data_IF_743316570945
#
_entry.id   IF_743316570945
#
_cell.length_a   1.000
_cell.length_b   1.000
_cell.length_c   1.000
_cell.angle_alpha   90.00
_cell.angle_beta   90.00
_cell.angle_gamma   90.00
#
_symmetry.space_group_name_H-M   'P 1'
#
loop_
_entity.id
_entity.type
_entity.pdbx_description
1 polymer ?
#
# COMPACT_ATOMS: atom_id res chain seq x y z
N UNK A 1 12.91 -15.40 0.03
CA UNK A 1 12.28 -14.31 0.00
C UNK A 1 12.63 -13.68 1.80
N UNK A 2 11.93 -12.51 1.44
CA UNK A 2 12.65 -12.19 2.59
C UNK A 2 11.35 -11.89 3.82
N UNK A 3 11.14 -12.38 4.73
CA UNK A 3 9.57 -12.65 5.50
C UNK A 3 10.06 -11.85 7.14
N UNK A 4 8.99 -10.80 7.17
CA UNK A 4 9.14 -10.45 8.56
C UNK A 4 8.07 -10.62 9.18
N UNK A 5 8.56 -11.23 10.66
CA UNK A 5 7.77 -12.26 11.28
C UNK A 5 7.27 -10.94 12.41
N UNK A 6 5.80 -10.55 13.03
CA UNK A 6 5.50 -10.27 13.74
C UNK A 6 4.36 -10.53 14.68
N UNK A 7 4.46 -10.07 15.91
CA UNK A 7 3.77 -11.09 17.39
C UNK A 7 4.30 -10.61 18.58
N UNK A 8 3.75 -11.53 19.54
CA UNK A 8 3.90 -11.06 20.82
C UNK A 8 2.87 -12.33 21.18
N UNK A 9 3.20 -13.10 22.57
CA UNK A 9 2.35 -13.54 23.56
C UNK A 9 1.76 -12.62 24.54
N UNK A 10 1.83 -11.12 24.79
CA UNK A 10 1.03 -10.95 26.37
C UNK A 10 -0.31 -10.56 26.42
N UNK A 11 -0.52 -11.36 25.20
CA UNK A 11 -2.66 -11.27 25.63
C UNK A 11 -3.19 -12.69 26.05
N UNK A 12 -1.92 -13.53 25.20
CA UNK A 12 -1.90 -14.99 26.08
C UNK A 12 -1.49 -15.56 27.44
N UNK A 13 -1.55 -16.47 28.31
CA UNK A 13 -1.51 -17.16 29.33
C UNK A 13 -1.65 -18.50 29.80
N UNK A 14 -0.82 -19.31 30.61
CA UNK A 14 -0.67 -20.40 30.63
C UNK A 14 -0.70 -21.70 29.29
N UNK A 15 -1.29 -22.53 29.40
CA UNK A 15 -0.92 -23.70 28.55
C UNK A 15 -1.09 -22.70 26.97
N UNK A 16 -1.69 -21.79 26.54
CA UNK A 16 -1.68 -21.22 25.36
C UNK A 16 -0.40 -20.30 24.75
N UNK A 17 0.28 -19.81 25.93
CA UNK A 17 1.58 -19.17 25.78
C UNK A 17 2.85 -20.45 25.50
N UNK A 18 2.40 -21.54 26.66
CA UNK A 18 3.58 -22.55 26.07
C UNK A 18 3.33 -22.96 24.48
N UNK A 19 1.69 -23.35 23.98
CA UNK A 19 1.45 -23.61 22.45
C UNK A 19 2.00 -22.82 21.55
N UNK A 20 1.95 -21.38 21.76
CA UNK A 20 2.59 -20.11 20.88
C UNK A 20 3.67 -20.02 20.56
N UNK A 21 4.68 -20.38 21.65
CA UNK A 21 6.26 -20.87 22.34
C UNK A 21 7.02 -21.85 20.86
N UNK A 22 6.14 -22.96 21.02
CA UNK A 22 6.18 -23.92 20.96
C UNK A 22 6.37 -24.02 19.10
N UNK A 23 4.96 -23.85 18.52
CA UNK A 23 4.89 -23.28 17.43
C UNK A 23 5.34 -22.49 16.38
N UNK A 24 5.87 -21.19 17.82
CA UNK A 24 6.97 -20.31 17.12
C UNK A 24 8.98 -21.07 16.99
N UNK A 25 8.82 -21.84 18.05
CA UNK A 25 10.05 -22.83 17.72
C UNK A 25 9.96 -23.66 16.43
N UNK A 26 9.08 -24.13 15.92
CA UNK A 26 8.90 -25.30 15.14
C UNK A 26 8.50 -24.25 13.80
N UNK A 27 8.51 -22.93 14.00
CA UNK A 27 8.56 -22.25 12.57
C UNK A 27 10.13 -21.56 12.59
N UNK A 28 10.83 -21.19 13.32
CA UNK A 28 12.08 -21.23 13.51
C UNK A 28 13.09 -22.42 12.85
N UNK A 29 12.61 -23.44 13.62
CA UNK A 29 13.55 -24.88 12.65
C UNK A 29 12.74 -24.44 10.98
N UNK A 30 11.75 -24.81 11.18
CA UNK A 30 11.33 -24.88 9.15
C UNK A 30 11.98 -23.43 8.54
N UNK A 31 12.37 -22.20 9.34
CA UNK A 31 12.70 -20.97 8.80
C UNK A 31 14.56 -21.62 8.37
N UNK A 32 14.92 -21.98 9.54
CA UNK A 32 16.08 -22.24 9.21
C UNK A 32 16.95 -23.22 8.41
N UNK A 33 15.86 -24.63 7.96
CA UNK A 33 16.23 -24.90 6.89
C UNK A 33 15.56 -24.48 5.50
N UNK A 34 14.99 -23.15 5.89
CA UNK A 34 14.62 -22.25 4.24
C UNK A 34 15.88 -22.21 3.96
N UNK A 35 15.93 -21.23 2.23
CA UNK A 35 17.01 -20.36 2.04
C UNK A 35 16.09 -19.33 2.21
N UNK A 36 15.30 -19.00 3.09
CA UNK A 36 14.17 -17.59 3.08
C UNK A 36 15.33 -16.66 4.18
N UNK A 37 15.31 -15.35 3.96
CA UNK A 37 16.07 -14.37 5.10
C UNK A 37 14.81 -13.76 5.89
N UNK A 38 15.03 -14.15 7.12
CA UNK A 38 14.28 -13.35 8.69
C UNK A 38 14.55 -12.24 8.56
N UNK A 39 13.39 -11.46 9.19
CA UNK A 39 13.75 -9.84 9.54
C UNK A 39 13.02 -10.46 10.85
N UNK A 40 13.24 -10.35 12.17
CA UNK A 40 12.80 -9.65 13.35
C UNK A 40 12.98 -7.80 13.77
N UNK A 41 12.09 -7.88 14.77
CA UNK A 41 11.99 -6.60 15.63
C UNK A 41 12.46 -6.73 17.11
N UNK A 42 12.64 -7.52 18.04
CA UNK A 42 12.41 -7.81 19.33
C UNK A 42 13.23 -9.17 19.59
N UNK A 43 14.19 -9.13 20.97
CA UNK A 43 14.42 -9.93 21.56
C UNK A 43 13.56 -10.44 22.89
N UNK A 44 12.88 -9.66 23.53
CA UNK A 44 11.97 -10.06 24.34
C UNK A 44 11.47 -11.10 24.69
N UNK A 45 11.37 -11.60 25.59
CA UNK A 45 10.57 -12.53 26.24
C UNK A 45 9.15 -12.80 25.97
N UNK A 46 8.63 -11.39 25.67
CA UNK A 46 6.92 -11.50 25.32
C UNK A 46 7.02 -11.79 23.60
N UNK A 47 8.26 -11.67 22.83
CA UNK A 47 7.69 -11.02 21.65
C UNK A 47 7.89 -12.69 20.42
N UNK A 48 7.57 -12.75 19.69
CA UNK A 48 7.33 -13.69 19.06
C UNK A 48 8.86 -14.39 17.94
N UNK A 49 9.72 -13.50 18.11
CA UNK A 49 10.85 -13.38 17.74
C UNK A 49 11.74 -14.09 18.29
N UNK A 50 12.22 -14.03 19.82
CA UNK A 50 12.98 -14.72 20.78
C UNK A 50 12.30 -16.35 20.52
N UNK A 51 11.28 -16.77 19.99
CA UNK A 51 11.40 -18.21 20.73
C UNK A 51 11.58 -18.73 18.83
N UNK A 52 11.57 -17.52 17.92
CA UNK A 52 11.57 -18.20 16.78
C UNK A 52 13.34 -18.36 16.09
N UNK A 53 13.97 -17.42 16.75
CA UNK A 53 15.59 -17.36 17.14
C UNK A 53 16.09 -18.92 18.03
N UNK A 54 15.55 -19.04 19.25
CA UNK A 54 15.28 -20.36 19.70
C UNK A 54 15.56 -21.71 18.64
N UNK A 55 14.27 -21.45 17.70
CA UNK A 55 13.84 -23.05 16.61
C UNK A 55 14.71 -22.65 15.62
N UNK A 56 15.38 -21.49 14.88
CA UNK A 56 16.53 -21.57 14.24
C UNK A 56 18.12 -22.33 14.99
N UNK A 57 18.27 -21.63 15.86
CA UNK A 57 19.38 -22.23 16.72
C UNK A 57 19.60 -23.72 16.81
N UNK A 58 18.50 -24.63 16.39
CA UNK A 58 18.76 -26.04 16.83
C UNK A 58 19.01 -26.32 15.48
N UNK A 59 19.14 -26.12 14.09
CA UNK A 59 19.62 -25.78 12.87
C UNK A 59 21.82 -26.65 12.91
N UNK A 60 21.85 -27.16 12.40
CA UNK A 60 23.08 -27.50 12.32
C UNK A 60 23.85 -26.41 11.65
N UNK A 61 23.84 -25.65 10.71
CA UNK A 61 23.75 -24.26 9.97
C UNK A 61 23.47 -23.45 10.44
N UNK A 62 24.87 -22.30 10.18
CA UNK A 62 24.96 -20.89 10.86
C UNK A 62 23.53 -20.38 9.67
N UNK A 63 22.67 -19.79 10.66
CA UNK A 63 21.04 -18.95 9.44
C UNK A 63 21.77 -17.60 10.20
N UNK A 64 21.09 -16.58 8.98
CA UNK A 64 21.51 -14.64 9.01
C UNK A 64 20.18 -14.39 9.23
N UNK A 65 20.28 -13.78 10.04
CA UNK A 65 19.00 -12.90 10.75
C UNK A 65 19.03 -11.36 10.56
N UNK A 66 18.11 -10.64 9.88
CA UNK A 66 18.01 -9.07 10.06
C UNK A 66 17.16 -8.86 11.39
N UNK A 67 18.06 -7.77 12.21
CA UNK A 67 17.20 -7.07 13.58
C UNK A 67 17.08 -6.11 13.79
N UNK A 68 15.65 -5.79 13.21
CA UNK A 68 15.49 -4.24 13.51
C UNK A 68 15.47 -3.72 14.43
N UNK A 69 16.08 -2.76 15.26
CA UNK A 69 15.37 -1.91 16.33
C UNK A 69 15.24 -0.50 16.53
N UNK A 70 14.87 0.10 18.05
CA UNK A 70 14.58 1.12 17.58
C UNK A 70 16.01 1.81 18.37
N UNK A 71 16.82 2.92 17.56
CA UNK A 71 18.05 4.00 18.34
C UNK A 71 17.32 4.55 19.17
N UNK A 72 17.72 4.33 20.48
CA UNK A 72 17.47 5.07 21.78
C UNK A 72 17.45 6.43 21.28
N UNK A 73 16.88 7.63 21.15
CA UNK A 73 16.65 9.14 22.08
C UNK A 73 17.60 9.29 22.91
N UNK A 74 18.62 9.92 22.79
CA UNK A 74 19.51 10.58 24.20
C UNK A 74 18.27 11.34 24.74
N UNK A 75 17.32 11.69 24.80
CA UNK A 75 17.04 12.89 25.71
C UNK A 75 15.49 12.62 26.33
N UNK A 76 15.52 12.15 27.48
CA UNK A 76 14.74 11.26 27.96
C UNK A 76 15.63 10.64 29.17
N UNK A 77 15.94 10.67 30.27
CA UNK A 77 16.49 10.43 31.17
C UNK A 77 15.46 8.86 31.77
N UNK A 78 14.94 7.99 30.84
CA UNK A 78 14.65 6.81 31.37
C UNK A 78 15.82 5.93 31.19
N UNK A 79 16.64 5.50 32.05
CA UNK A 79 17.66 4.47 32.28
C UNK A 79 17.08 2.86 31.80
N UNK A 80 15.98 2.69 31.19
CA UNK A 80 14.91 1.86 30.90
C UNK A 80 16.04 1.15 29.90
N UNK A 81 16.27 -0.13 30.09
CA UNK A 81 17.05 -1.63 29.20
C UNK A 81 15.85 -1.55 28.67
N UNK A 82 15.12 -0.80 27.72
CA UNK A 82 14.11 -1.18 26.70
C UNK A 82 14.99 -0.90 25.45
N UNK A 83 16.03 -1.19 25.06
CA UNK A 83 16.67 -1.41 23.67
C UNK A 83 16.70 -2.79 23.77
N UNK A 84 15.41 -2.79 22.46
CA UNK A 84 15.09 -3.98 22.34
C UNK A 84 15.93 -5.30 21.73
N UNK A 85 17.17 -5.18 22.05
CA UNK A 85 18.30 -6.29 22.55
C UNK A 85 18.89 -6.57 23.30
N UNK A 86 18.55 -7.91 23.53
CA UNK A 86 18.87 -9.06 24.91
C UNK A 86 20.23 -9.00 24.49
N UNK A 87 21.37 -8.92 24.47
CA UNK A 87 22.86 -9.29 23.96
C UNK A 87 23.12 -10.46 24.42
N UNK A 88 22.87 -10.48 25.74
CA UNK A 88 23.56 -11.85 26.54
C UNK A 88 22.28 -13.44 26.02
N UNK A 89 21.04 -12.65 25.27
CA UNK A 89 20.63 -14.04 24.62
C UNK A 89 20.77 -14.09 23.47
N UNK A 90 21.26 -12.58 22.10
CA UNK A 90 21.64 -12.70 21.49
C UNK A 90 23.32 -13.75 21.38
N UNK A 91 24.11 -13.37 22.23
CA UNK A 91 25.97 -13.73 22.39
C UNK A 91 25.05 -15.12 22.85
N UNK A 92 24.21 -16.05 23.30
CA UNK A 92 24.25 -17.26 23.71
C UNK A 92 23.80 -18.71 22.40
N UNK A 93 23.47 -18.09 21.48
CA UNK A 93 22.78 -18.31 19.95
C UNK A 93 23.86 -18.08 19.44
N UNK A 94 24.61 -19.47 19.20
CA UNK A 94 25.97 -19.70 18.35
C UNK A 94 25.84 -20.00 17.12
N UNK A 95 24.29 -20.62 16.27
CA UNK A 95 24.31 -20.76 15.26
C UNK A 95 23.50 -20.07 14.41
N UNK A 96 23.12 -18.50 15.50
CA UNK A 96 22.60 -17.11 14.96
C UNK A 96 23.40 -16.09 14.16
N UNK A 97 23.67 -15.68 13.03
CA UNK A 97 24.50 -14.26 12.88
C UNK A 97 23.41 -13.50 12.78
N UNK A 98 23.36 -12.45 13.82
CA UNK A 98 22.43 -11.70 13.77
C UNK A 98 23.37 -10.38 13.21
N UNK A 99 22.40 -9.94 11.87
CA UNK A 99 23.17 -8.16 11.33
C UNK A 99 21.82 -7.32 12.08
N UNK A 100 22.60 -6.33 13.22
CA UNK A 100 21.76 -5.69 14.10
C UNK A 100 21.45 -4.04 12.82
N UNK A 101 20.26 -3.42 12.86
CA UNK A 101 20.09 -2.77 11.78
C UNK A 101 19.21 -1.84 13.16
N UNK A 102 19.67 -0.31 13.88
CA UNK A 102 19.38 0.46 14.14
C UNK A 102 18.22 1.45 13.40
N UNK A 103 17.16 1.92 13.98
CA UNK A 103 15.94 3.00 13.19
C UNK A 103 16.14 4.11 14.03
N UNK A 104 16.03 5.16 14.02
CA UNK A 104 15.79 6.13 14.93
C UNK A 104 14.31 6.45 14.97
N UNK A 105 13.97 7.02 15.95
CA UNK A 105 12.63 7.49 16.02
C UNK A 105 11.63 6.75 16.55
N UNK A 106 12.37 5.42 17.38
CA UNK A 106 10.82 4.27 18.06
C UNK A 106 10.53 3.15 17.56
N UNK A 107 9.97 2.31 17.96
CA UNK A 107 9.32 1.56 17.27
C UNK A 107 8.42 1.34 16.04
N UNK A 108 7.89 2.26 15.60
CA UNK A 108 6.75 2.55 14.84
C UNK A 108 7.63 2.81 13.17
N UNK A 109 8.55 3.98 13.61
CA UNK A 109 9.13 3.82 12.12
C UNK A 109 10.36 2.24 11.94
N UNK A 110 10.60 1.44 13.14
CA UNK A 110 11.71 0.46 12.62
C UNK A 110 10.51 -0.45 12.02
N UNK A 111 9.51 -0.47 12.95
CA UNK A 111 8.55 -1.75 11.76
C UNK A 111 8.06 -1.17 10.56
N UNK A 112 8.21 -0.23 9.66
CA UNK A 112 7.71 0.66 8.90
C UNK A 112 9.45 0.36 7.88
N UNK A 113 10.43 0.36 8.51
CA UNK A 113 11.72 0.21 7.28
C UNK A 113 11.98 -1.33 7.66
N UNK A 114 11.35 -2.01 8.70
CA UNK A 114 11.79 -3.42 8.45
C UNK A 114 10.81 -3.96 7.17
N UNK A 115 9.05 -3.76 7.44
CA UNK A 115 7.99 -4.08 6.74
C UNK A 115 8.43 -3.44 4.93
N UNK A 116 9.16 -2.20 4.52
CA UNK A 116 9.73 -2.01 2.94
C UNK A 116 11.08 -3.25 2.73
N UNK A 117 11.55 -3.81 3.84
CA UNK A 117 12.32 -4.13 3.35
C UNK A 117 11.91 -5.91 3.14
N UNK A 118 10.79 -6.05 3.96
CA UNK A 118 9.97 -7.54 3.39
C UNK A 118 9.29 -7.77 2.49
N UNK A 119 9.17 -8.90 1.88
CA UNK A 119 8.34 -9.44 0.68
C UNK A 119 7.23 -9.81 1.57
N UNK A 120 7.27 -10.15 2.91
CA UNK A 120 6.11 -11.39 3.24
C UNK A 120 6.26 -10.50 4.61
N UNK A 121 4.95 -10.66 5.15
CA UNK A 121 4.96 -9.91 6.56
C UNK A 121 3.94 -11.39 7.22
N UNK A 122 4.08 -11.99 8.47
CA UNK A 122 4.03 -13.29 9.17
C UNK A 122 3.17 -12.18 10.06
N UNK A 123 2.37 -12.49 10.66
CA UNK A 123 1.65 -12.15 11.63
C UNK A 123 1.11 -13.25 12.67
N UNK A 124 1.85 -13.37 13.74
CA UNK A 124 1.06 -14.25 14.54
C UNK A 124 0.38 -14.06 16.47
N UNK A 125 -0.50 -13.79 16.43
CA UNK A 125 -1.13 -13.29 18.19
C UNK A 125 -1.17 -11.66 18.11
N UNK A 126 -0.18 -10.99 19.42
CA UNK A 126 -0.19 -9.61 19.25
C UNK A 126 -1.22 -9.20 19.43
N UNK A 127 -1.15 -7.65 20.38
CA UNK A 127 -1.71 -6.66 20.56
C UNK A 127 -1.85 -5.92 19.24
N UNK A 128 -3.12 -5.23 18.93
CA UNK A 128 -3.58 -4.22 18.02
C UNK A 128 -2.51 -3.05 17.73
N UNK A 129 -2.30 -2.74 19.23
CA UNK A 129 -0.96 -1.32 18.93
C UNK A 129 0.56 -1.57 18.40
N UNK A 130 0.66 -2.61 18.56
CA UNK A 130 1.59 -3.48 18.18
C UNK A 130 1.64 -4.29 16.56
N UNK A 131 1.31 -5.26 16.84
CA UNK A 131 0.85 -6.09 15.55
C UNK A 131 -0.08 -5.41 14.81
N UNK A 132 -1.12 -5.21 15.42
CA UNK A 132 -2.18 -4.31 14.11
C UNK A 132 -1.80 -3.39 13.46
N UNK A 133 -1.04 -2.39 14.11
CA UNK A 133 -0.59 -1.23 13.30
C UNK A 133 0.58 -1.70 12.36
N UNK A 134 1.28 -2.50 12.39
CA UNK A 134 2.22 -3.18 11.66
C UNK A 134 1.70 -3.77 10.47
N UNK A 135 0.94 -4.56 10.76
CA UNK A 135 0.07 -5.53 9.54
C UNK A 135 -0.65 -4.55 8.93
N UNK A 136 -1.72 -3.25 9.08
CA UNK A 136 -2.08 -2.72 8.17
C UNK A 136 -1.09 -1.68 7.47
N UNK A 137 -0.22 -1.21 8.38
CA UNK A 137 0.70 -0.72 7.45
C UNK A 137 1.44 -1.50 6.49
N UNK A 138 1.72 -2.90 6.51
CA UNK A 138 2.37 -3.79 5.70
C UNK A 138 1.18 -3.88 4.17
N UNK A 139 -0.10 -3.72 4.62
CA UNK A 139 -1.04 -3.67 3.37
C UNK A 139 -1.13 -2.69 2.70
N UNK A 140 -1.14 -1.57 3.55
CA UNK A 140 -0.72 -0.11 2.46
C UNK A 140 0.58 -0.22 1.68
N UNK A 141 1.27 -0.86 2.20
CA UNK A 141 2.61 -0.89 1.37
C UNK A 141 2.09 -1.29 0.34
N UNK A 142 1.22 -2.41 0.29
CA UNK A 142 1.17 -3.82 -0.79
C UNK A 142 1.86 -4.48 -0.20
N UNK A 143 2.30 -4.84 0.89
CA UNK A 143 3.53 -6.01 1.23
C UNK A 143 2.26 -7.85 1.56
N UNK A 144 3.10 -8.21 0.90
CA UNK A 144 1.90 -9.79 1.02
C UNK A 144 2.03 -9.90 2.99
N UNK A 145 0.71 -9.85 2.97
CA UNK A 145 0.38 -9.80 4.43
C UNK A 145 -0.14 -11.49 4.63
N UNK A 146 -0.23 -11.94 5.96
CA UNK A 146 -0.10 -13.37 6.29
C UNK A 146 -0.75 -13.22 7.87
N UNK A 147 -1.99 -13.13 8.17
CA UNK A 147 -2.19 -13.33 9.53
C UNK A 147 -2.56 -14.86 9.87
N UNK A 148 -2.06 -15.38 11.19
CA UNK A 148 -2.29 -16.83 12.00
C UNK A 148 -3.45 -16.04 12.74
N UNK A 149 -4.71 -16.54 12.62
CA UNK A 149 -5.49 -16.25 13.91
C UNK A 149 -5.39 -17.18 14.81
N UNK A 150 -4.59 -18.57 14.78
CA UNK A 150 -4.93 -20.04 15.52
C UNK A 150 -4.69 -19.38 16.90
N UNK A 151 -3.49 -18.13 17.50
CA UNK A 151 -3.59 -17.51 18.48
C UNK A 151 -4.13 -16.20 19.07
N UNK A 152 -5.13 -16.16 18.22
CA UNK A 152 -6.00 -14.49 19.00
C UNK A 152 -5.41 -13.64 18.81
N UNK A 153 -5.64 -12.76 19.71
CA UNK A 153 -5.21 -11.15 19.31
C UNK A 153 -5.36 -10.75 18.08
N UNK A 154 -4.19 -9.60 17.64
CA UNK A 154 -4.25 -9.08 16.48
C UNK A 154 -4.38 -9.59 15.06
N UNK A 155 -3.30 -10.67 14.68
CA UNK A 155 -3.75 -12.09 14.24
C UNK A 155 -4.93 -12.10 13.94
N UNK A 156 -5.71 -12.49 14.48
CA UNK A 156 -6.94 -13.04 14.37
C UNK A 156 -7.75 -11.82 14.01
N UNK A 157 -7.70 -10.76 14.73
CA UNK A 157 -8.93 -9.67 13.99
C UNK A 157 -8.89 -9.00 12.98
N UNK A 158 -6.95 -9.42 12.31
CA UNK A 158 -6.67 -8.61 11.03
C UNK A 158 -7.17 -10.17 9.99
N UNK A 159 -7.08 -11.13 10.59
CA UNK A 159 -7.51 -12.05 9.96
C UNK A 159 -8.78 -12.30 9.27
N UNK A 160 -9.93 -11.69 10.13
CA UNK A 160 -11.33 -11.99 9.81
C UNK A 160 -11.50 -10.43 8.64
N UNK A 161 -10.24 -9.53 8.40
CA UNK A 161 -10.51 -8.24 8.14
C UNK A 161 -10.25 -8.79 6.84
N UNK A 162 -9.11 -9.33 6.71
CA UNK A 162 -8.41 -9.62 5.43
C UNK A 162 -8.85 -10.84 4.71
N UNK A 163 -9.99 -11.68 5.28
CA UNK A 163 -10.41 -12.98 5.23
C UNK A 163 -10.48 -12.98 3.49
N UNK A 164 -11.38 -11.85 2.68
CA UNK A 164 -11.95 -11.89 1.50
C UNK A 164 -10.84 -12.10 0.49
N UNK A 165 -9.74 -11.60 1.05
CA UNK A 165 -8.33 -11.66 0.06
C UNK A 165 -7.61 -13.11 0.05
N UNK A 166 -8.09 -13.96 0.46
CA UNK A 166 -7.27 -15.55 0.91
C UNK A 166 -8.52 -16.02 0.09
N UNK A 167 -7.91 -17.44 -0.56
CA UNK A 167 -8.87 -18.52 -0.61
C UNK A 167 -9.16 -19.05 -0.14
N UNK A 168 -10.37 -20.34 -0.26
CA UNK A 168 -11.21 -21.04 1.13
C UNK A 168 -9.76 -21.83 1.63
N UNK A 169 -9.02 -22.74 0.72
CA UNK A 169 -8.16 -23.43 0.94
C UNK A 169 -6.94 -22.80 1.70
N UNK A 170 -6.46 -21.47 1.41
CA UNK A 170 -5.75 -20.76 2.52
C UNK A 170 -6.27 -20.53 3.53
N UNK A 171 -7.43 -19.88 3.34
CA UNK A 171 -8.27 -19.70 4.77
C UNK A 171 -7.96 -20.88 5.92
N UNK A 172 -9.07 -22.15 5.19
CA UNK A 172 -8.80 -23.18 6.42
C UNK A 172 -6.80 -23.25 6.82
N UNK A 173 -6.40 -23.37 6.06
CA UNK A 173 -4.54 -23.92 6.85
C UNK A 173 -4.21 -22.87 7.35
N UNK A 174 -4.56 -21.89 7.02
CA UNK A 174 -4.42 -20.82 8.60
C UNK A 174 -5.42 -20.76 9.99
N UNK A 175 -6.09 -21.15 9.56
CA UNK A 175 -6.99 -21.43 10.92
C UNK A 175 -7.06 -22.65 11.38
N UNK A 176 -6.43 -23.95 10.66
CA UNK A 176 -6.40 -25.02 11.70
C UNK A 176 -5.57 -25.07 12.85
N UNK A 177 -5.92 -25.79 13.72
CA UNK A 177 -4.99 -26.28 14.93
C UNK A 177 -3.91 -26.99 14.97
N UNK A 178 -3.04 -27.29 13.60
CA UNK A 178 -2.01 -28.51 13.33
C UNK A 178 -1.13 -28.45 14.37
N UNK A 179 -1.21 -27.68 15.31
CA UNK A 179 0.54 -28.02 16.58
C UNK A 179 0.66 -29.45 16.87
N UNK A 180 -0.22 -30.68 16.54
CA UNK A 180 -0.03 -31.58 17.33
C UNK A 180 1.15 -32.72 16.56
N UNK A 181 1.37 -32.24 15.26
CA UNK A 181 2.33 -33.13 14.24
C UNK A 181 3.67 -32.77 13.81
N UNK A 182 4.00 -31.49 15.18
CA UNK A 182 5.47 -31.51 14.78
C UNK A 182 5.94 -30.90 13.38
N UNK A 183 4.73 -30.58 11.90
CA UNK A 183 5.20 -30.06 10.88
C UNK A 183 4.16 -29.26 10.20
N UNK A 184 3.99 -28.22 11.96
CA UNK A 184 3.14 -26.83 11.72
C UNK A 184 3.87 -25.76 11.27
N UNK A 185 5.28 -25.79 11.67
CA UNK A 185 5.86 -24.49 11.06
C UNK A 185 6.10 -25.07 9.89
N UNK A 186 6.71 -26.36 8.74
CA UNK A 186 6.89 -26.25 7.55
C UNK A 186 5.45 -26.01 6.40
N UNK A 187 4.66 -26.43 7.23
CA UNK A 187 3.18 -26.68 6.42
C UNK A 187 2.99 -24.95 6.27
N UNK A 188 2.93 -23.88 7.67
CA UNK A 188 2.82 -22.54 7.58
C UNK A 188 4.05 -22.16 7.11
N UNK A 189 5.37 -22.43 6.44
CA UNK A 189 6.08 -21.60 5.66
C UNK A 189 5.79 -22.41 4.18
N UNK A 190 5.11 -23.47 3.82
CA UNK A 190 4.64 -23.98 2.57
C UNK A 190 3.68 -22.97 2.25
N UNK A 191 2.91 -22.36 2.79
CA UNK A 191 1.64 -21.60 2.84
C UNK A 191 1.73 -19.93 2.37
N UNK A 192 3.36 -19.35 3.38
CA UNK A 192 3.32 -18.41 3.25
C UNK A 192 3.98 -18.30 1.48
N UNK A 193 4.52 -18.93 1.39
CA UNK A 193 5.36 -19.02 -0.40
C UNK A 193 4.16 -19.45 -1.20
N UNK A 194 3.40 -20.28 -0.94
CA UNK A 194 1.96 -19.63 -2.08
C UNK A 194 1.43 -18.76 -1.77
N UNK A 195 1.29 -18.14 -0.47
CA UNK A 195 0.64 -16.62 -0.53
C UNK A 195 0.94 -15.54 -1.48
N UNK A 196 2.20 -15.94 -1.10
CA UNK A 196 3.38 -14.76 -1.56
C UNK A 196 3.27 -14.74 -3.49
N UNK A 197 3.53 -15.74 -3.86
CA UNK A 197 3.21 -16.21 -5.17
C UNK A 197 2.10 -15.48 -5.93
N UNK A 198 1.06 -15.37 -5.50
CA UNK A 198 -0.36 -15.34 -5.82
C UNK A 198 -0.59 -13.66 -5.13
N UNK A 199 0.24 -12.68 -4.51
CA UNK A 199 0.24 -11.67 -3.73
C UNK A 199 -1.10 -11.16 -3.62
N UNK A 200 -2.23 -10.86 -2.92
CA UNK A 200 -3.03 -10.59 -2.37
C UNK A 200 -3.36 -9.39 -2.51
N UNK A 201 -2.44 -8.79 -1.72
CA UNK A 201 -2.19 -7.17 -1.46
C UNK A 201 -2.26 -6.36 -2.28
N UNK A 202 -1.27 -6.86 -3.86
CA UNK A 202 -0.91 -6.14 -4.82
C UNK A 202 -2.28 -5.48 -5.28
N UNK A 203 -2.43 -4.16 -5.18
CA UNK A 203 -3.32 -3.49 -5.94
C UNK A 203 -3.59 -3.65 -7.51
N UNK A 204 -3.80 -4.05 -8.35
CA UNK A 204 -3.82 -4.62 -9.83
C UNK A 204 -3.98 -3.05 -10.61
N UNK A 205 -2.66 -2.47 -10.26
CA UNK A 205 -2.97 -1.09 -10.79
C UNK A 205 -2.83 -1.26 -12.83
N UNK A 206 -2.39 -2.09 -13.14
CA UNK A 206 -2.53 -2.22 -14.60
C UNK A 206 -3.73 -2.74 -14.81
N UNK A 207 -4.65 -3.27 -14.55
CA UNK A 207 -6.51 -3.35 -14.58
C UNK A 207 -6.77 -1.42 -14.61
N UNK A 208 -6.22 -0.92 -13.44
CA UNK A 208 -6.87 0.35 -13.46
C UNK A 208 -5.99 1.22 -14.42
N UNK A 209 -4.71 1.33 -14.66
CA UNK A 209 -4.16 1.90 -16.19
C UNK A 209 -5.07 2.15 -17.43
N UNK A 210 -5.29 0.55 -17.55
CA UNK A 210 -5.82 0.08 -19.02
C UNK A 210 -7.41 0.83 -18.88
N UNK A 211 -7.62 0.20 -17.83
CA UNK A 211 -9.16 1.31 -18.14
C UNK A 211 -8.87 2.74 -17.97
N UNK A 212 -8.15 3.32 -17.09
CA UNK A 212 -7.48 4.83 -17.60
C UNK A 212 -7.16 5.15 -18.52
N UNK A 213 -6.77 4.07 -19.14
CA UNK A 213 -6.08 4.41 -20.67
C UNK A 213 -7.15 4.30 -21.94
N UNK A 214 -8.09 3.21 -21.89
CA UNK A 214 -9.06 2.64 -22.99
C UNK A 214 -10.10 4.09 -22.58
N UNK A 215 -10.34 4.43 -21.29
CA UNK A 215 -11.14 5.82 -21.48
C UNK A 215 -10.82 7.10 -21.35
N UNK A 216 -9.62 7.63 -21.41
CA UNK A 216 -9.11 8.07 -22.18
C UNK A 216 -8.97 8.45 -23.82
N UNK A 217 -8.54 7.33 -24.23
CA UNK A 217 -8.76 6.86 -25.85
C UNK A 217 -10.09 7.15 -26.35
N UNK A 218 -11.21 6.79 -25.86
CA UNK A 218 -12.75 6.49 -26.33
C UNK A 218 -13.54 8.39 -26.01
N UNK A 219 -12.83 9.53 -24.94
CA UNK A 219 -12.38 10.57 -24.93
C UNK A 219 -11.99 11.10 -25.85
N UNK A 220 -10.81 10.94 -26.18
CA UNK A 220 -10.49 11.83 -27.45
C UNK A 220 -10.73 10.95 -28.96
N UNK A 221 -11.53 10.07 -29.40
CA UNK A 221 -12.11 9.61 -29.95
C UNK A 221 -13.72 10.25 -30.31
N UNK A 222 -14.37 10.18 -29.25
CA UNK A 222 -15.62 11.38 -28.90
C UNK A 222 -15.09 12.66 -29.69
N UNK A 223 -14.56 13.10 -28.60
CA UNK A 223 -13.34 14.63 -29.92
C UNK A 223 -13.42 15.01 -30.91
N UNK A 224 -12.57 13.85 -31.05
CA UNK A 224 -12.38 14.19 -32.93
C UNK A 224 -13.26 14.09 -33.74
N UNK A 225 -14.75 12.90 -33.42
CA UNK A 225 -15.66 12.86 -34.18
C UNK A 225 -16.63 14.26 -33.75
N UNK A 226 -16.73 15.16 -33.03
CA UNK A 226 -17.14 16.31 -32.81
C UNK A 226 -16.84 17.06 -33.95
N UNK A 227 -15.59 16.96 -34.33
CA UNK A 227 -14.90 17.78 -35.48
C UNK A 227 -15.16 17.66 -36.55
N UNK A 228 -15.76 16.92 -36.63
CA UNK A 228 -15.85 15.99 -38.16
C UNK A 228 -16.81 17.05 -38.80
N UNK A 229 -16.65 17.21 -40.07
CA UNK A 229 -18.05 18.48 -40.75
C UNK A 229 -19.01 17.63 -41.60
N UNK A 230 -20.08 17.67 -40.32
CA UNK A 230 -21.54 17.21 -40.91
C UNK A 230 -22.44 17.65 -40.43
N UNK A 231 -23.01 18.54 -40.75
CA UNK A 231 -23.96 19.70 -40.40
C UNK A 231 -25.72 18.99 -39.86
N UNK A 232 -25.81 18.00 -40.36
CA UNK A 232 -26.49 16.97 -39.55
C UNK A 232 -26.38 16.27 -38.31
N UNK A 233 -25.56 16.42 -37.75
CA UNK A 233 -25.39 15.41 -36.54
C UNK A 233 -25.22 16.47 -35.47
N UNK A 234 -25.74 17.42 -35.03
CA UNK A 234 -26.76 18.54 -33.97
C UNK A 234 -26.39 18.05 -32.58
N UNK A 235 -27.64 16.92 -32.70
CA UNK A 235 -27.95 16.61 -31.51
C UNK A 235 -27.26 15.20 -31.23
N UNK A 236 -26.67 14.57 -32.27
CA UNK A 236 -25.51 13.50 -31.80
C UNK A 236 -24.81 13.67 -31.45
N UNK A 237 -23.99 15.06 -31.90
CA UNK A 237 -22.78 15.71 -31.35
C UNK A 237 -23.10 16.36 -30.12
N UNK A 238 -24.31 16.42 -29.23
CA UNK A 238 -24.23 17.06 -27.94
C UNK A 238 -24.67 15.55 -26.83
N UNK A 239 -25.20 14.92 -27.84
CA UNK A 239 -24.96 13.63 -26.49
C UNK A 239 -24.24 13.19 -26.32
N UNK A 240 -22.67 13.51 -27.71
CA UNK A 240 -21.56 12.39 -27.30
C UNK A 240 -20.76 13.60 -26.63
N UNK A 241 -21.15 14.80 -26.48
CA UNK A 241 -20.44 15.98 -25.62
C UNK A 241 -20.77 15.95 -24.44
N UNK A 242 -21.73 15.22 -23.77
CA UNK A 242 -22.61 15.09 -22.59
C UNK A 242 -21.91 13.27 -21.91
N UNK A 243 -21.94 12.82 -22.82
CA UNK A 243 -21.36 11.28 -22.50
C UNK A 243 -19.51 11.39 -22.16
N UNK A 244 -19.02 12.35 -22.52
CA UNK A 244 -17.52 12.37 -22.94
C UNK A 244 -17.19 13.68 -21.49
N UNK A 245 -18.12 13.97 -21.58
CA UNK A 245 -18.17 15.43 -19.84
C UNK A 245 -18.96 14.42 -19.43
N UNK A 246 -19.52 13.61 -18.64
CA UNK A 246 -19.93 12.13 -17.76
C UNK A 246 -18.83 11.24 -17.73
N UNK A 247 -18.06 10.99 -19.03
CA UNK A 247 -17.23 10.21 -18.81
C UNK A 247 -15.72 10.60 -17.86
N UNK A 248 -15.83 11.88 -18.53
CA UNK A 248 -14.23 12.74 -17.69
C UNK A 248 -14.12 12.71 -16.48
N UNK A 249 -15.81 12.79 -15.90
CA UNK A 249 -16.20 13.37 -14.74
C UNK A 249 -16.00 11.94 -13.96
N UNK A 250 -16.76 10.77 -14.07
CA UNK A 250 -16.68 9.48 -13.69
C UNK A 250 -15.03 9.02 -13.54
N UNK A 251 -14.31 9.45 -14.61
CA UNK A 251 -12.81 8.95 -14.33
C UNK A 251 -12.21 10.18 -13.40
N UNK A 252 -12.27 11.27 -13.33
CA UNK A 252 -12.12 12.39 -11.90
C UNK A 252 -12.13 11.92 -11.31
N UNK A 253 -13.01 11.33 -10.69
CA UNK A 253 -13.74 10.14 -9.60
C UNK A 253 -12.92 9.35 -8.85
N UNK A 254 -12.90 8.47 -10.11
CA UNK A 254 -12.41 7.33 -9.69
C UNK A 254 -10.67 7.22 -9.56
N UNK A 255 -10.17 8.07 -9.95
CA UNK A 255 -8.29 8.76 -10.11
C UNK A 255 -8.13 9.76 -9.13
N UNK A 256 -9.54 10.43 -8.02
CA UNK A 256 -9.16 11.07 -6.80
C UNK A 256 -9.32 10.32 -5.80
N UNK A 257 -10.15 9.32 -6.30
CA UNK A 257 -9.93 7.84 -4.93
C UNK A 257 -8.91 7.14 -5.07
N UNK A 258 -7.99 6.98 -6.57
CA UNK A 258 -6.40 6.19 -6.25
C UNK A 258 -6.17 7.02 -6.23
N UNK A 259 -5.89 8.75 -5.90
CA UNK A 259 -4.91 9.34 -5.46
C UNK A 259 -5.35 9.67 -4.11
N UNK A 260 -5.99 9.49 -3.41
CA UNK A 260 -5.67 9.52 -1.67
C UNK A 260 -4.80 8.88 -1.03
N UNK A 261 -3.97 7.73 -2.04
CA UNK A 261 -3.17 6.70 -1.21
C UNK A 261 -2.31 6.32 -1.32
N UNK A 262 -1.69 6.96 -2.88
CA UNK A 262 -0.21 7.08 -3.82
C UNK A 262 0.74 8.06 -3.20
N UNK A 263 1.98 8.10 -2.27
CA UNK A 263 3.08 8.60 -2.53
C UNK A 263 4.20 8.13 -3.61
N UNK A 264 3.22 9.18 -4.56
CA UNK A 264 4.30 9.47 -5.86
C UNK A 264 5.98 8.08 -5.80
N UNK A 265 4.98 7.89 -7.60
CA UNK A 265 6.44 7.29 -8.74
C UNK A 265 5.90 6.65 -10.31
N UNK A 266 6.17 8.26 -11.26
CA UNK A 266 5.52 7.29 -12.70
C UNK A 266 4.00 7.66 -12.59
N UNK A 267 3.35 6.75 -12.24
CA UNK A 267 1.96 7.16 -12.72
C UNK A 267 1.24 8.44 -12.72
N UNK A 268 2.14 9.53 -12.05
CA UNK A 268 1.89 10.55 -12.40
C UNK A 268 1.96 11.28 -13.70
N UNK A 269 2.88 11.08 -14.34
CA UNK A 269 2.87 11.67 -15.76
C UNK A 269 1.67 11.62 -16.60
N UNK A 270 1.27 10.17 -16.43
CA UNK A 270 0.07 9.83 -17.41
C UNK A 270 -1.39 10.54 -17.16
N UNK A 271 -0.97 10.31 -15.32
CA UNK A 271 -2.63 10.99 -14.88
C UNK A 271 -2.55 12.68 -15.11
N UNK A 272 -1.13 13.47 -15.03
CA UNK A 272 -1.11 14.87 -15.01
C UNK A 272 -1.56 14.95 -16.78
N UNK A 273 -0.92 14.38 -17.52
CA UNK A 273 -1.67 14.22 -19.25
C UNK A 273 -2.95 14.11 -19.61
N UNK A 274 -3.43 12.97 -18.75
CA UNK A 274 -5.18 12.47 -18.75
C UNK A 274 -5.95 13.88 -18.48
N UNK A 275 -5.15 14.73 -17.17
CA UNK A 275 -5.90 15.71 -16.34
C UNK A 275 -5.82 16.99 -17.58
N UNK A 276 -4.96 17.29 -18.10
CA UNK A 276 -4.26 18.53 -19.13
C UNK A 276 -5.33 18.24 -20.26
N UNK A 277 -5.21 16.64 -21.13
CA UNK A 277 -6.02 16.26 -21.93
C UNK A 277 -7.80 17.38 -21.42
N UNK A 278 -8.51 16.31 -20.51
CA UNK A 278 -9.38 16.62 -20.09
C UNK A 278 -9.79 17.80 -20.05
N UNK A 279 -9.08 18.88 -19.12
CA UNK A 279 -9.54 20.70 -18.85
C UNK A 279 -9.48 21.18 -20.11
N UNK A 280 -8.14 20.50 -21.03
CA UNK A 280 -8.37 21.44 -22.42
C UNK A 280 -9.76 21.30 -23.28
N UNK A 281 -10.14 20.00 -23.25
CA UNK A 281 -11.64 19.30 -23.45
C UNK A 281 -12.72 20.40 -23.22
N UNK A 282 -12.62 20.46 -21.85
CA UNK A 282 -13.75 21.36 -21.26
C UNK A 282 -13.82 22.81 -21.24
N UNK A 283 -12.48 23.15 -21.38
CA UNK A 283 -12.19 24.60 -21.71
C UNK A 283 -12.77 24.97 -23.35
N UNK A 284 -11.99 24.01 -24.12
CA UNK A 284 -12.97 24.12 -25.68
C UNK A 284 -14.76 24.07 -25.64
N UNK A 285 -15.59 23.39 -24.34
CA UNK A 285 -16.88 23.12 -24.76
C UNK A 285 -17.40 24.61 -23.96
N UNK A 286 -16.83 24.77 -22.97
CA UNK A 286 -17.23 26.09 -22.52
C UNK A 286 -17.40 27.46 -23.36
N UNK A 287 -16.07 27.36 -24.12
CA UNK A 287 -15.56 28.67 -24.98
C UNK A 287 -16.51 28.08 -25.95
N UNK A 288 -17.25 26.91 -26.49
CA UNK A 288 -17.81 26.90 -27.91
C UNK A 288 -19.23 27.38 -27.41
N UNK A 289 -19.81 26.59 -26.10
CA UNK A 289 -20.85 27.25 -25.06
C UNK A 289 -21.37 28.88 -25.25
N UNK A 290 -20.18 29.34 -24.52
CA UNK A 290 -20.02 31.09 -24.46
C UNK A 290 -19.95 31.74 -25.95
N UNK A 291 -19.94 30.73 -26.79
CA UNK A 291 -19.98 31.63 -28.26
C UNK A 291 -21.21 31.85 -28.62
N UNK A 292 -21.46 30.52 -28.48
CA UNK A 292 -23.04 30.05 -29.11
C UNK A 292 -24.12 31.16 -27.85
N UNK A 293 -23.86 31.37 -26.87
CA UNK A 293 -24.79 32.43 -25.81
C UNK A 293 -24.70 33.69 -26.19
N UNK A 294 -23.37 34.07 -26.35
CA UNK A 294 -23.20 35.28 -26.57
C UNK A 294 -23.36 35.98 -28.32
N UNK A 295 -22.92 34.91 -29.20
CA UNK A 295 -23.00 35.79 -30.84
C UNK A 295 -24.23 34.96 -31.49
N UNK A 296 -24.78 34.13 -30.54
CA UNK A 296 -25.77 33.73 -31.61
C UNK A 296 -25.01 32.69 -32.56
N UNK A 297 -23.80 32.64 -33.13
CA UNK A 297 -23.52 31.56 -34.02
C UNK A 297 -22.00 30.86 -33.26
N UNK A 298 -22.57 29.76 -33.72
CA UNK A 298 -20.95 28.96 -33.35
C UNK A 298 -19.87 29.22 -33.63
N UNK A 299 -18.66 28.82 -33.42
CA UNK A 299 -17.36 29.84 -33.51
C UNK A 299 -16.81 28.66 -35.06
N UNK A 300 -17.70 29.09 -36.18
CA UNK A 300 -17.19 28.67 -37.53
C UNK A 300 -15.73 28.89 -37.69
N UNK A 301 -14.81 28.30 -37.73
CA UNK A 301 -13.47 27.81 -38.20
C UNK A 301 -13.05 27.97 -39.29
N UNK A 302 -13.59 28.94 -40.28
CA UNK A 302 -13.28 29.01 -41.99
C UNK A 302 -12.10 29.10 -42.07
N UNK A 303 -11.06 29.51 -41.79
CA UNK A 303 -9.44 29.56 -42.23
C UNK A 303 -8.62 28.51 -41.23
N UNK A 304 -8.06 27.75 -42.11
CA UNK A 304 -6.62 26.51 -41.41
C UNK A 304 -6.13 27.79 -40.20
N UNK A 305 -5.80 29.04 -40.71
CA UNK A 305 -4.63 29.90 -39.61
C UNK A 305 -5.41 30.53 -38.26
N UNK A 306 -6.70 29.82 -38.30
CA UNK A 306 -7.98 30.70 -37.33
C UNK A 306 -7.61 29.14 -36.10
N UNK A 307 -7.56 27.88 -36.53
CA UNK A 307 -7.43 26.31 -36.61
C UNK A 307 -6.37 25.98 -35.56
N UNK A 308 -5.20 26.67 -36.38
CA UNK A 308 -3.55 26.80 -35.70
C UNK A 308 -3.93 27.52 -33.94
N UNK A 309 -4.74 28.77 -34.51
CA UNK A 309 -4.56 29.89 -33.42
C UNK A 309 -5.18 29.43 -31.95
N UNK A 310 -6.58 28.39 -32.38
CA UNK A 310 -7.15 28.32 -31.31
C UNK A 310 -6.66 26.61 -30.74
N UNK A 311 -6.03 26.08 -31.52
CA UNK A 311 -5.08 24.71 -30.63
C UNK A 311 -4.29 25.98 -29.83
N UNK A 312 -3.44 26.27 -30.53
CA UNK A 312 -2.27 27.08 -29.44
C UNK A 312 -3.15 26.75 -28.16
N UNK A 313 -3.98 28.24 -28.78
CA UNK A 313 -4.61 28.72 -27.66
C UNK A 313 -5.56 27.89 -26.24
N UNK A 314 -6.27 26.71 -26.92
CA UNK A 314 -6.25 25.65 -26.07
C UNK A 314 -5.41 24.87 -25.48
N UNK A 315 -4.44 24.92 -25.98
CA UNK A 315 -3.00 24.01 -25.76
C UNK A 315 -2.39 24.53 -24.51
N UNK A 316 -2.28 26.17 -24.25
CA UNK A 316 -1.80 26.99 -23.54
C UNK A 316 -2.58 27.03 -22.24
N UNK A 317 -4.39 26.87 -22.85
CA UNK A 317 -5.25 27.27 -21.65
C UNK A 317 -5.15 25.96 -20.90
N UNK A 318 -4.94 24.84 -21.64
CA UNK A 318 -4.90 23.76 -20.95
C UNK A 318 -4.01 23.22 -20.39
N UNK A 319 -2.59 23.83 -20.46
CA UNK A 319 -0.95 23.68 -19.56
C UNK A 319 -1.54 24.40 -18.64
N UNK A 320 -1.84 25.54 -18.79
CA UNK A 320 -2.26 27.20 -17.56
C UNK A 320 -3.35 26.64 -16.92
N UNK A 321 -4.28 25.59 -16.76
CA UNK A 321 -5.65 25.23 -16.20
C UNK A 321 -5.23 23.93 -15.41
N UNK A 322 -3.98 22.80 -16.15
CA UNK A 322 -3.38 21.72 -15.31
C UNK A 322 -2.66 22.11 -14.06
N UNK A 323 -1.71 23.39 -14.52
CA UNK A 323 -0.74 24.10 -13.54
C UNK A 323 -1.66 24.81 -12.18
N UNK A 324 -2.29 25.83 -12.60
CA UNK A 324 -3.41 26.23 -11.69
C UNK A 324 -4.07 25.20 -10.88
N UNK A 325 -4.48 24.47 -11.30
CA UNK A 325 -5.20 23.10 -10.48
C UNK A 325 -3.89 22.42 -9.84
N UNK A 326 -3.00 22.07 -10.46
CA UNK A 326 -2.14 21.49 -9.42
C UNK A 326 -1.58 22.16 -7.58
N UNK A 327 -1.43 23.61 -8.14
CA UNK A 327 -1.17 24.45 -7.85
C UNK A 327 -2.51 24.55 -6.32
N UNK A 328 -3.61 24.98 -6.91
CA UNK A 328 -5.04 25.04 -5.69
C UNK A 328 -4.62 23.81 -4.66
N UNK A 329 -4.98 22.45 -5.74
CA UNK A 329 -5.07 21.03 -4.97
C UNK A 329 -3.59 21.00 -3.95
N UNK A 330 -2.55 20.77 -4.01
CA UNK A 330 -0.92 20.97 -3.52
C UNK A 330 -0.95 22.04 -2.37
N UNK A 331 -1.67 23.03 -2.14
CA UNK A 331 -1.96 24.32 -1.04
C UNK A 331 -3.57 23.25 -0.47
N UNK A 332 -4.78 22.94 -1.18
CA UNK A 332 -5.80 22.44 -0.26
C UNK A 332 -4.75 21.47 0.35
N UNK A 333 -4.10 20.72 0.03
CA UNK A 333 -3.89 19.38 0.59
C UNK A 333 -2.72 19.66 1.78
N UNK A 334 -1.97 20.84 2.12
CA UNK A 334 -0.96 21.66 3.18
C UNK A 334 -2.16 21.73 4.01
N UNK A 335 -2.97 22.30 3.41
CA UNK A 335 -4.39 23.24 4.53
C UNK A 335 -4.87 21.88 5.25
N UNK A 336 -5.13 21.27 4.70
CA UNK A 336 -6.22 19.70 5.21
C UNK A 336 -4.86 18.93 6.05
N UNK A 337 -3.80 18.80 5.77
CA UNK A 337 -2.74 18.77 6.85
C UNK A 337 -2.21 19.36 7.65
N UNK A 338 -2.64 20.71 8.23
CA UNK A 338 -2.36 21.82 8.84
C UNK A 338 -3.16 21.24 10.12
N UNK A 339 -4.83 21.16 9.22
CA UNK A 339 -6.05 21.21 10.13
C UNK A 339 -6.22 19.90 10.81
N UNK A 340 -5.27 18.66 10.55
CA UNK A 340 -5.74 17.47 11.22
C UNK A 340 -4.56 17.60 11.83
N UNK A 341 -3.37 18.09 12.19
CA UNK A 341 -1.94 18.28 13.09
C UNK A 341 -2.41 19.01 13.67
N UNK A 342 -3.15 20.23 13.74
CA UNK A 342 -3.81 20.77 14.87
C UNK A 342 -4.65 20.59 15.56
N UNK A 343 -5.53 19.62 15.24
CA UNK A 343 -6.56 18.69 15.86
C UNK A 343 -5.92 18.18 16.94
N UNK A 344 -4.37 17.05 16.33
CA UNK A 344 -4.10 16.09 17.06
C UNK A 344 -3.71 16.79 18.26
N UNK A 345 -2.95 17.94 17.98
CA UNK A 345 -2.13 19.04 18.95
C UNK A 345 -3.34 19.40 20.33
N UNK A 346 -4.57 19.76 20.04
CA UNK A 346 -4.85 19.98 20.45
C UNK A 346 -5.92 19.03 21.41
N UNK A 347 -6.19 17.67 21.38
CA UNK A 347 -6.06 16.26 22.36
C UNK A 347 -5.01 16.14 23.21
#
# INVERSE_FOLDING_TARGET
MKILLIGSLRHLSGPEAENFKKAARELGVALANSKHQVILCSTSPSALDRYVLEGMESSDTPNTVQLYFPLSVPNSGSTSTEDGIDNDFIDSLANIIVHPVGVGNGWRPTHVRAIRESELVLAIGGKERGTGSTVYSAEVLEKTVMPIPTFGGAAQSIFADLRRRYTEKEQSEMGDRYIENGKWGQNLLDLCVTVHKRRPMAINRTRDLLLNLAVSIALLAGFFALLLPDPTTTPVQAILLSLSIAIATMVGSAVRETMADSPTRWPSYLSIATRSILASIVIYLLAQVGSLVLNNDPLSITDSTELKTLQIKLAVFGLAAGLVWESFFSKLGEWAKGSVDSAIRSE
#
